data_IF_312241816982
#
_entry.id   IF_312241816982
#
_cell.length_a   1.000
_cell.length_b   1.000
_cell.length_c   1.000
_cell.angle_alpha   90.00
_cell.angle_beta   90.00
_cell.angle_gamma   90.00
#
_symmetry.space_group_name_H-M   'P 1'
#
loop_
_entity.id
_entity.type
_entity.pdbx_description
1 polymer ?
#
# COMPACT_ATOMS: atom_id res chain seq x y z
N UNK A 1 -9.47 18.60 2.90
CA UNK A 1 -9.04 17.08 4.04
C UNK A 1 -7.73 17.54 4.39
N UNK A 2 -8.14 17.81 6.22
CA UNK A 2 -6.34 17.81 6.86
C UNK A 2 -6.34 16.33 6.69
N UNK A 3 -5.15 16.44 6.45
CA UNK A 3 -4.42 15.23 7.07
C UNK A 3 -4.71 14.84 8.70
N UNK A 4 -4.97 13.28 9.00
CA UNK A 4 -5.19 13.32 10.73
C UNK A 4 -3.76 13.44 11.45
N UNK A 5 -4.30 13.67 12.42
CA UNK A 5 -2.68 13.32 13.46
C UNK A 5 -2.33 12.50 13.26
N UNK A 6 -1.04 12.58 13.41
CA UNK A 6 0.28 11.94 13.60
C UNK A 6 -0.31 10.54 14.54
N UNK A 7 -0.97 10.49 15.98
CA UNK A 7 -1.06 9.48 16.71
C UNK A 7 -1.82 8.60 16.16
N UNK A 8 -2.43 8.60 15.09
CA UNK A 8 -3.64 7.64 14.44
C UNK A 8 -2.81 7.02 13.63
N UNK A 9 -1.30 7.40 13.23
CA UNK A 9 -0.99 6.12 12.10
C UNK A 9 -0.10 5.70 13.20
N UNK A 10 0.79 6.46 14.41
CA UNK A 10 1.86 5.85 15.11
C UNK A 10 1.41 4.32 15.94
N UNK A 11 -0.11 4.16 16.27
CA UNK A 11 -0.35 3.01 16.81
C UNK A 11 0.54 1.73 15.66
N UNK A 12 0.50 2.20 14.27
CA UNK A 12 1.02 1.09 13.39
C UNK A 12 2.65 1.26 13.42
N UNK A 13 3.23 2.08 14.12
CA UNK A 13 4.92 2.40 14.32
C UNK A 13 5.59 1.27 15.39
N UNK A 14 4.39 1.11 15.97
CA UNK A 14 5.31 0.01 17.37
C UNK A 14 5.39 -1.06 17.07
N UNK A 15 6.18 -2.27 17.76
CA UNK A 15 6.32 -3.43 17.59
C UNK A 15 4.36 -4.49 18.10
N UNK A 16 4.53 -5.42 17.14
CA UNK A 16 3.12 -6.22 17.90
C UNK A 16 3.69 -7.36 18.89
N UNK A 17 4.87 -7.02 19.16
CA UNK A 17 5.77 -8.14 19.93
C UNK A 17 5.38 -9.15 19.23
N UNK A 18 5.37 -10.80 19.88
CA UNK A 18 4.68 -12.36 19.34
C UNK A 18 3.49 -11.97 18.75
N UNK A 19 2.41 -10.97 18.24
CA UNK A 19 1.19 -10.71 18.12
C UNK A 19 1.54 -10.55 16.62
N UNK A 20 1.19 -11.96 15.47
CA UNK A 20 0.69 -11.92 14.25
C UNK A 20 -0.52 -11.37 13.71
N UNK A 21 0.03 -10.10 12.49
CA UNK A 21 -1.01 -9.83 12.14
C UNK A 21 -0.36 -9.87 10.27
N UNK A 22 -1.15 -9.66 9.56
CA UNK A 22 -0.82 -9.52 7.75
C UNK A 22 -0.91 -7.86 8.11
N UNK A 23 -0.30 -7.53 6.87
CA UNK A 23 -0.45 -6.27 6.14
C UNK A 23 -2.11 -5.79 6.10
N UNK A 24 -2.63 -6.38 5.24
CA UNK A 24 -4.15 -5.79 4.80
C UNK A 24 -4.76 -6.38 6.14
N UNK A 25 -4.33 -6.55 7.66
CA UNK A 25 -5.31 -6.72 8.49
C UNK A 25 -4.90 -5.66 9.24
N UNK A 26 -3.26 -5.06 9.11
CA UNK A 26 -2.86 -3.77 9.05
C UNK A 26 -3.80 -2.73 8.95
N UNK A 27 -3.95 -2.55 7.55
CA UNK A 27 -4.87 -1.59 6.61
C UNK A 27 -5.97 -1.48 7.38
N UNK A 28 -6.74 -2.53 7.39
CA UNK A 28 -8.11 -2.53 8.50
C UNK A 28 -7.98 -1.88 9.78
N UNK A 29 -6.92 -2.20 10.57
CA UNK A 29 -7.27 -1.40 11.62
C UNK A 29 -6.77 -0.30 11.67
N UNK A 30 -5.70 0.41 10.51
CA UNK A 30 -5.40 1.69 10.67
C UNK A 30 -6.47 2.41 9.57
N UNK A 31 -7.84 2.22 8.77
CA UNK A 31 -8.71 2.56 8.20
C UNK A 31 -9.60 2.94 9.55
N UNK A 32 -9.70 1.52 10.31
CA UNK A 32 -10.91 2.09 11.31
C UNK A 32 -10.35 3.07 12.43
N UNK A 33 -9.14 3.08 12.67
CA UNK A 33 -8.86 4.40 13.64
C UNK A 33 -9.02 5.77 12.50
N UNK A 34 -8.73 5.79 11.67
CA UNK A 34 -9.38 7.01 10.61
C UNK A 34 -11.02 7.40 10.49
N UNK A 35 -11.61 6.22 10.52
CA UNK A 35 -12.72 6.82 11.43
C UNK A 35 -13.55 7.44 12.49
N UNK A 36 -11.97 7.54 13.29
CA UNK A 36 -12.29 8.12 14.38
C UNK A 36 -12.08 9.87 14.45
N UNK A 37 -11.36 10.00 13.40
CA UNK A 37 -10.84 11.78 12.74
C UNK A 37 -12.14 11.78 11.85
N UNK A 38 -12.79 13.18 12.71
CA UNK A 38 -14.43 13.76 12.37
C UNK A 38 -14.30 14.58 10.91
N UNK A 39 -12.74 14.78 10.18
CA UNK A 39 -12.81 15.47 9.50
C UNK A 39 -12.56 13.99 8.45
N UNK A 40 -11.80 13.16 8.27
CA UNK A 40 -11.83 12.20 7.54
C UNK A 40 -12.79 11.25 7.30
N UNK A 41 -13.34 10.70 8.51
CA UNK A 41 -14.26 9.56 8.49
C UNK A 41 -15.37 9.69 7.35
N UNK A 42 -16.31 10.88 7.24
CA UNK A 42 -17.27 10.95 6.80
C UNK A 42 -16.44 11.27 4.83
N UNK A 43 -15.88 11.06 4.46
CA UNK A 43 -15.06 11.21 3.36
C UNK A 43 -14.45 9.78 2.77
N UNK A 44 -14.40 9.06 3.46
CA UNK A 44 -13.70 7.53 3.56
C UNK A 44 -15.15 6.69 2.30
N UNK A 45 -14.62 6.26 1.50
CA UNK A 45 -15.10 5.52 0.51
C UNK A 45 -14.53 4.22 0.36
N UNK A 46 -15.05 3.11 1.52
CA UNK A 46 -14.22 1.95 0.79
C UNK A 46 -15.13 1.34 -0.33
N UNK A 47 -14.49 0.61 -0.97
CA UNK A 47 -15.35 0.17 -2.56
C UNK A 47 -14.76 -1.06 -2.17
N UNK A 48 -15.82 -2.14 -2.11
CA UNK A 48 -15.02 -3.94 -2.31
C UNK A 48 -15.59 -4.52 -2.95
N UNK A 49 -15.22 -5.73 -3.79
CA UNK A 49 -16.20 -6.20 -4.22
C UNK A 49 -17.04 -7.69 -3.22
N UNK A 50 -17.65 -8.40 -3.63
CA UNK A 50 -18.25 -9.36 -2.72
C UNK A 50 -17.37 -10.08 -1.61
N UNK A 51 -16.36 -9.54 -1.18
CA UNK A 51 -15.15 -10.59 -0.47
C UNK A 51 -15.02 -9.31 0.75
N UNK A 52 -15.71 -8.84 1.33
CA UNK A 52 -15.34 -7.93 2.36
C UNK A 52 -14.97 -8.85 3.55
N UNK A 53 -15.11 -9.71 3.95
CA UNK A 53 -14.66 -10.63 4.84
C UNK A 53 -13.43 -11.68 4.96
N UNK A 54 -13.01 -11.74 3.14
CA UNK A 54 -11.67 -12.04 2.66
C UNK A 54 -10.69 -11.31 3.38
N UNK A 55 -11.23 -9.86 3.09
CA UNK A 55 -9.85 -8.84 3.79
C UNK A 55 -9.86 -8.20 5.08
N UNK A 56 -11.36 -9.01 6.32
CA UNK A 56 -11.16 -8.61 7.08
C UNK A 56 -12.15 -7.58 7.03
N UNK A 57 -12.46 -7.12 6.88
CA UNK A 57 -13.22 -5.66 6.79
C UNK A 57 -14.89 -5.32 6.81
N UNK A 58 -15.70 -6.72 7.62
CA UNK A 58 -16.56 -6.95 7.71
C UNK A 58 -17.57 -6.00 8.94
N UNK A 59 -15.78 -6.12 10.28
CA UNK A 59 -16.40 -4.98 10.82
C UNK A 59 -17.03 -3.33 10.53
N UNK A 60 -16.57 -3.30 8.93
CA UNK A 60 -17.17 -2.15 8.57
C UNK A 60 -18.53 -1.54 8.55
N UNK A 61 -19.18 -2.94 8.20
CA UNK A 61 -20.84 -3.08 8.18
C UNK A 61 -21.57 -2.41 8.92
N UNK A 62 -21.09 -2.87 10.23
CA UNK A 62 -21.67 -2.13 11.78
C UNK A 62 -21.07 -0.68 11.89
N UNK A 63 -20.27 -0.36 11.76
CA UNK A 63 -19.27 1.21 12.03
C UNK A 63 -20.00 2.27 11.00
N UNK A 64 -19.97 2.26 9.20
CA UNK A 64 -20.34 3.05 8.43
C UNK A 64 -21.35 2.21 7.58
N UNK A 65 -21.88 0.93 7.45
CA UNK A 65 -22.44 0.27 6.63
C UNK A 65 -22.26 0.19 5.46
N UNK A 66 -22.92 -0.69 4.40
CA UNK A 66 -22.82 -1.10 3.38
C UNK A 66 -23.75 0.63 2.24
N UNK A 67 -23.66 0.71 1.64
CA UNK A 67 -24.66 1.68 1.05
C UNK A 67 -25.78 1.25 -0.02
N UNK A 68 -26.55 1.46 0.52
CA UNK A 68 -28.27 0.86 -0.60
C UNK A 68 -28.83 1.83 -0.41
N UNK A 69 -29.34 2.23 -1.69
CA UNK A 69 -30.29 3.22 -2.05
C UNK A 69 -31.90 3.42 -0.94
N UNK A 70 -31.94 2.18 -1.31
CA UNK A 70 -33.37 1.94 -0.89
C UNK A 70 -33.54 1.68 1.13
N UNK A 71 -31.83 1.54 1.36
CA UNK A 71 -32.01 0.77 2.65
C UNK A 71 -32.20 -1.01 2.49
N UNK A 72 -32.14 -1.42 3.99
CA UNK A 72 -31.93 -3.01 3.77
C UNK A 72 -33.32 -3.60 3.90
N UNK A 73 -34.05 -4.16 3.23
CA UNK A 73 -35.42 -5.09 3.12
C UNK A 73 -35.60 -5.95 3.16
N UNK A 74 -34.66 -6.57 3.91
CA UNK A 74 -34.78 -8.39 4.07
C UNK A 74 -33.48 -8.67 5.37
N UNK A 75 -34.01 -9.55 6.02
CA UNK A 75 -32.77 -10.21 7.01
C UNK A 75 -31.76 -10.68 6.73
N UNK A 76 -30.58 -10.08 6.85
CA UNK A 76 -29.31 -11.22 6.66
C UNK A 76 -29.14 -11.94 7.47
N UNK A 77 -28.67 -13.21 6.09
CA UNK A 77 -28.42 -14.35 6.89
C UNK A 77 -27.61 -14.45 8.16
N UNK A 78 -26.93 -14.14 8.10
CA UNK A 78 -25.94 -13.45 9.46
C UNK A 78 -26.25 -13.00 10.48
N UNK A 79 -27.41 -12.25 10.66
CA UNK A 79 -27.94 -11.29 11.69
C UNK A 79 -27.41 -11.63 13.25
N UNK A 80 -27.53 -12.88 13.56
CA UNK A 80 -27.07 -13.21 14.58
C UNK A 80 -25.55 -13.12 14.74
N UNK A 81 -24.41 -12.91 14.16
CA UNK A 81 -23.34 -12.32 14.31
C UNK A 81 -23.22 -11.07 14.60
N UNK A 82 -22.30 -10.88 15.08
CA UNK A 82 -21.57 -9.21 15.45
C UNK A 82 -21.31 -8.47 14.78
N UNK A 83 -20.90 -9.38 13.71
CA UNK A 83 -20.35 -8.04 12.54
C UNK A 83 -21.09 -8.80 10.98
N UNK A 84 -22.33 -8.60 11.36
CA UNK A 84 -23.87 -9.07 10.75
C UNK A 84 -23.27 -7.97 9.20
N UNK A 85 -23.91 -8.30 8.25
CA UNK A 85 -24.32 -7.41 6.79
C UNK A 85 -25.00 -6.59 7.27
N UNK A 86 -24.99 -5.24 7.15
CA UNK A 86 -25.83 -4.27 7.07
C UNK A 86 -25.77 -3.32 6.05
N UNK A 87 -26.49 -2.90 5.31
CA UNK A 87 -27.12 -1.87 4.07
C UNK A 87 -27.91 -0.66 4.95
N UNK A 88 -27.33 0.66 4.50
CA UNK A 88 -27.89 1.78 5.00
C UNK A 88 -28.13 2.64 3.66
N UNK A 89 -29.00 3.43 3.52
CA UNK A 89 -29.19 4.74 2.75
C UNK A 89 -27.80 6.09 3.15
N UNK A 90 -27.43 5.81 4.08
CA UNK A 90 -26.17 6.72 5.02
C UNK A 90 -25.24 5.85 4.26
N UNK A 91 -24.97 4.63 3.96
CA UNK A 91 -23.97 3.45 4.16
C UNK A 91 -22.59 3.94 3.27
N UNK A 92 -21.45 3.85 4.11
CA UNK A 92 -20.24 4.22 3.24
C UNK A 92 -19.54 3.31 1.98
N UNK A 93 -19.82 2.05 2.62
CA UNK A 93 -18.75 0.84 2.31
C UNK A 93 -19.99 0.74 1.05
N UNK A 94 -19.12 0.84 -0.33
CA UNK A 94 -19.54 0.41 -1.72
C UNK A 94 -19.69 -0.95 -2.21
N UNK A 95 -19.99 -1.87 -2.13
CA UNK A 95 -19.94 -3.11 -2.06
C UNK A 95 -20.27 -3.84 -3.82
N UNK A 96 -19.51 -3.63 -4.82
CA UNK A 96 -19.87 -3.50 -5.97
C UNK A 96 -20.38 -4.63 -6.99
N UNK A 97 -20.17 -6.01 -5.82
CA UNK A 97 -20.15 -7.69 -6.46
C UNK A 97 -19.02 -7.72 -7.05
N UNK A 98 -18.44 -8.64 -7.55
CA UNK A 98 -17.25 -9.32 -8.27
C UNK A 98 -17.28 -8.80 -9.85
N UNK A 99 -17.17 -7.02 -9.65
CA UNK A 99 -16.88 -6.92 -10.71
C UNK A 99 -15.90 -5.61 -11.13
N UNK A 100 -14.64 -5.70 -11.37
CA UNK A 100 -13.70 -4.58 -10.90
C UNK A 100 -13.69 -3.69 -11.65
N UNK A 101 -14.64 -3.93 -13.27
CA UNK A 101 -14.64 -2.37 -13.61
C UNK A 101 -15.78 -1.52 -12.96
N UNK A 102 -17.00 -2.12 -12.51
CA UNK A 102 -17.53 -1.69 -11.74
C UNK A 102 -16.88 -0.96 -10.73
N UNK A 103 -16.36 -1.29 -9.70
CA UNK A 103 -15.40 -0.91 -8.82
C UNK A 103 -14.81 0.00 -8.93
N UNK A 104 -13.72 -0.38 -9.98
CA UNK A 104 -12.65 1.03 -11.16
C UNK A 104 -13.87 2.13 -10.96
N UNK A 105 -15.08 2.43 -12.02
CA UNK A 105 -15.52 3.17 -12.12
C UNK A 105 -16.06 4.25 -10.82
N UNK A 106 -16.58 3.37 -10.17
CA UNK A 106 -16.77 4.18 -8.78
C UNK A 106 -16.07 4.63 -8.01
N UNK A 107 -14.57 4.20 -8.10
CA UNK A 107 -13.51 4.73 -7.43
C UNK A 107 -12.78 6.00 -8.70
N UNK A 108 -12.98 6.26 -9.48
CA UNK A 108 -13.02 7.13 -10.36
C UNK A 108 -13.59 8.06 -9.88
N UNK A 109 -15.28 8.11 -9.85
CA UNK A 109 -16.48 8.87 -9.71
C UNK A 109 -16.16 9.56 -8.74
N UNK A 110 -15.86 8.61 -7.19
CA UNK A 110 -15.41 9.17 -5.83
C UNK A 110 -14.48 10.00 -6.12
N UNK A 111 -13.13 9.23 -6.97
CA UNK A 111 -11.85 10.06 -6.73
C UNK A 111 -11.91 11.70 -7.55
N UNK A 112 -12.74 11.72 -8.17
CA UNK A 112 -12.88 12.75 -9.14
C UNK A 112 -13.85 14.04 -8.77
N UNK A 113 -14.66 13.46 -7.64
CA UNK A 113 -16.13 14.12 -7.08
C UNK A 113 -15.70 15.54 -6.77
N UNK A 114 -14.75 16.24 -6.48
CA UNK A 114 -14.06 17.47 -5.71
C UNK A 114 -13.80 18.36 -7.29
N UNK A 115 -13.61 17.58 -8.66
CA UNK A 115 -14.45 18.71 -9.53
C UNK A 115 -15.61 18.94 -10.31
N UNK A 116 -16.34 17.89 -9.78
CA UNK A 116 -17.58 17.58 -10.47
C UNK A 116 -18.55 18.09 -9.65
N UNK A 117 -18.62 17.84 -8.13
CA UNK A 117 -19.56 18.27 -7.07
C UNK A 117 -18.88 18.73 -6.12
N UNK A 118 -17.31 19.41 -6.18
CA UNK A 118 -17.11 20.06 -5.02
C UNK A 118 -17.00 19.43 -3.80
N UNK A 119 -17.14 18.02 -3.69
CA UNK A 119 -16.96 17.72 -2.54
C UNK A 119 -15.52 16.34 -3.15
N UNK A 120 -14.89 16.33 -1.52
CA UNK A 120 -13.42 15.63 -2.33
C UNK A 120 -14.32 14.54 -1.01
N UNK A 121 -13.90 13.32 -1.81
CA UNK A 121 -13.40 11.64 -0.92
C UNK A 121 -12.51 11.23 -1.10
N UNK A 122 -12.73 10.52 -0.37
CA UNK A 122 -11.02 8.86 -0.26
C UNK A 122 -11.46 7.91 -0.87
N UNK A 123 -11.42 7.51 -1.80
CA UNK A 123 -11.87 6.12 -2.57
C UNK A 123 -10.67 5.34 -2.24
N UNK A 124 -10.90 4.24 -1.86
CA UNK A 124 -10.10 3.41 -1.22
C UNK A 124 -10.72 1.68 -1.67
N UNK A 125 -10.29 1.31 -2.54
CA UNK A 125 -10.70 0.00 -3.51
C UNK A 125 -9.75 -1.06 -3.03
N UNK A 126 -10.09 -1.83 -2.42
CA UNK A 126 -9.47 -3.29 -2.20
C UNK A 126 -9.94 -4.30 -3.43
N UNK A 127 -8.81 -4.75 -4.09
CA UNK A 127 -8.92 -6.11 -4.91
C UNK A 127 -8.09 -7.36 -4.72
N UNK A 128 -8.40 -8.48 -5.22
CA UNK A 128 -7.24 -9.35 -5.45
C UNK A 128 -5.73 -8.73 -6.31
N UNK A 129 -4.61 -8.32 -5.94
CA UNK A 129 -3.44 -7.85 -6.54
C UNK A 129 -3.46 -8.23 -8.47
N UNK A 130 -3.32 -9.86 -8.47
CA UNK A 130 -3.65 -10.39 -9.63
C UNK A 130 -4.52 -9.61 -10.68
N UNK A 131 -5.99 -9.50 -10.43
CA UNK A 131 -6.65 -9.17 -10.95
C UNK A 131 -6.63 -7.56 -11.43
N UNK A 132 -6.36 -6.91 -10.31
CA UNK A 132 -6.49 -5.32 -10.15
C UNK A 132 -5.97 -4.65 -12.19
N UNK A 133 -5.00 -4.49 -12.02
CA UNK A 133 -4.29 -4.16 -13.42
C UNK A 133 -4.72 -4.60 -14.60
N UNK A 134 -4.32 -6.01 -14.67
CA UNK A 134 -4.69 -6.99 -15.51
C UNK A 134 -6.44 -6.50 -16.13
N UNK A 135 -7.02 -6.37 -15.60
CA UNK A 135 -8.81 -6.22 -15.39
C UNK A 135 -9.13 -4.66 -15.92
N UNK A 136 -8.37 -3.94 -14.84
CA UNK A 136 -9.33 -1.98 -15.19
C UNK A 136 -7.49 -1.59 -15.29
N UNK A 137 -6.34 -1.70 -16.34
CA UNK A 137 -5.54 -1.07 -16.43
C UNK A 137 -5.89 0.20 -17.27
N UNK A 138 -6.59 -0.13 -18.51
CA UNK A 138 -7.24 1.23 -18.95
C UNK A 138 -8.20 2.35 -18.73
N UNK A 139 -8.81 1.43 -17.04
CA UNK A 139 -9.74 2.43 -16.28
C UNK A 139 -8.45 3.59 -15.35
N UNK A 140 -7.58 2.57 -15.08
CA UNK A 140 -6.30 3.21 -14.25
C UNK A 140 -5.83 4.53 -15.05
N UNK A 141 -5.14 4.42 -16.21
CA UNK A 141 -5.08 5.20 -17.43
C UNK A 141 -6.19 6.63 -17.29
N UNK A 142 -7.23 6.31 -17.46
CA UNK A 142 -8.47 6.91 -17.16
C UNK A 142 -8.37 7.76 -16.22
N UNK A 143 -7.92 6.81 -14.91
CA UNK A 143 -8.30 7.73 -13.58
C UNK A 143 -7.28 9.00 -13.86
N UNK A 144 -5.79 8.35 -14.19
CA UNK A 144 -4.48 9.09 -13.92
C UNK A 144 -4.46 10.63 -14.91
N UNK A 145 -5.55 10.43 -16.58
CA UNK A 145 -5.55 11.20 -16.91
C UNK A 145 -6.39 12.01 -16.44
N UNK A 146 -7.84 12.14 -15.75
CA UNK A 146 -8.64 12.63 -15.37
C UNK A 146 -8.42 12.85 -13.75
N UNK A 147 -7.07 12.83 -13.57
CA UNK A 147 -6.45 13.45 -11.80
C UNK A 147 -7.54 13.17 -10.84
N UNK A 148 -7.92 11.78 -10.96
CA UNK A 148 -8.54 10.90 -9.60
C UNK A 148 -7.57 10.57 -8.63
N UNK A 149 -8.53 11.12 -7.24
CA UNK A 149 -7.47 11.23 -6.10
C UNK A 149 -8.12 9.61 -5.23
N UNK A 150 -6.93 9.03 -4.71
CA UNK A 150 -7.31 7.93 -3.79
C UNK A 150 -6.41 6.62 -3.87
N UNK A 151 -6.91 5.80 -3.36
CA UNK A 151 -5.87 4.64 -3.15
C UNK A 151 -6.70 2.93 -3.88
N UNK A 152 -5.57 2.42 -4.34
CA UNK A 152 -5.72 1.29 -5.27
C UNK A 152 -5.09 0.11 -4.23
N UNK A 153 -5.61 -0.72 -3.40
CA UNK A 153 -5.40 -1.84 -2.71
C UNK A 153 -5.28 -2.93 -3.43
N UNK A 154 -4.49 -3.49 -3.72
CA UNK A 154 -3.78 -4.89 -4.04
C UNK A 154 -3.60 -6.06 -3.01
N UNK A 155 -4.88 -6.38 -2.44
CA UNK A 155 -4.88 -7.19 -1.08
C UNK A 155 -4.81 -8.45 -1.85
N UNK A 156 -3.69 -9.42 -1.17
CA UNK A 156 -3.00 -10.63 -1.19
C UNK A 156 -2.45 -10.70 -2.16
N UNK A 157 -1.49 -9.89 -2.06
CA UNK A 157 -0.55 -9.89 -2.84
C UNK A 157 0.99 -10.78 -2.34
N UNK A 158 1.32 -11.59 -2.84
CA UNK A 158 2.34 -12.53 -3.15
C UNK A 158 2.71 -13.90 -3.58
N UNK A 159 3.56 -14.42 -4.02
CA UNK A 159 3.66 -15.47 -4.69
C UNK A 159 3.70 -16.46 -4.00
N UNK A 160 4.75 -17.04 -3.09
CA UNK A 160 4.93 -17.74 -1.88
C UNK A 160 4.27 -18.37 -0.86
N UNK A 161 3.31 -17.06 -0.34
CA UNK A 161 2.72 -17.10 0.90
C UNK A 161 0.92 -17.00 0.87
N UNK A 162 0.66 -17.71 -0.75
CA UNK A 162 -0.96 -17.78 -0.99
C UNK A 162 -1.29 -18.89 -0.86
N UNK A 163 -1.86 -19.81 0.34
CA UNK A 163 -2.18 -20.89 0.49
C UNK A 163 -3.24 -21.49 0.17
N UNK A 164 -4.18 -22.22 -0.44
CA UNK A 164 -5.24 -22.88 -1.06
C UNK A 164 -5.73 -21.91 -1.74
N UNK A 165 -5.44 -20.89 -2.56
CA UNK A 165 -5.92 -19.38 -3.74
C UNK A 165 -5.49 -19.77 -4.97
N UNK A 166 -4.55 -20.69 -4.63
CA UNK A 166 -4.00 -21.14 -6.23
C UNK A 166 -3.19 -20.31 -7.25
N UNK A 167 -2.95 -20.75 -8.05
CA UNK A 167 -1.93 -20.00 -9.31
C UNK A 167 -2.47 -18.87 -9.56
N UNK A 168 -4.19 -18.88 -9.86
CA UNK A 168 -3.95 -17.31 -10.19
C UNK A 168 -4.09 -16.22 -10.03
N UNK A 169 -4.26 -16.53 -8.30
CA UNK A 169 -4.11 -15.38 -7.22
C UNK A 169 -2.57 -14.96 -7.52
N UNK A 170 -1.84 -15.58 -7.84
CA UNK A 170 0.35 -15.50 -7.68
C UNK A 170 0.33 -13.69 -8.34
N UNK A 171 0.76 -12.82 -8.19
CA UNK A 171 1.15 -12.02 -8.56
C UNK A 171 2.48 -11.69 -8.42
N UNK A 172 2.65 -11.26 -9.43
CA UNK A 172 4.05 -10.58 -9.71
C UNK A 172 4.83 -9.87 -10.55
N UNK A 173 3.56 -8.98 -11.50
CA UNK A 173 3.78 -8.03 -12.29
C UNK A 173 2.65 -6.65 -11.99
N UNK A 174 1.92 -6.47 -11.39
CA UNK A 174 0.90 -5.77 -11.13
C UNK A 174 1.64 -4.29 -10.76
N UNK A 175 2.95 -4.23 -10.15
CA UNK A 175 3.59 -3.45 -10.09
C UNK A 175 4.10 -2.86 -11.43
N UNK A 176 4.56 -3.60 -12.44
CA UNK A 176 5.23 -3.34 -13.36
C UNK A 176 3.89 -2.26 -14.30
N UNK A 177 2.78 -3.04 -14.20
CA UNK A 177 1.77 -2.56 -14.73
C UNK A 177 1.30 -1.05 -14.49
N UNK A 178 1.18 -0.75 -13.18
CA UNK A 178 1.01 0.48 -12.13
C UNK A 178 2.14 1.65 -12.61
N UNK A 179 3.84 0.76 -13.23
CA UNK A 179 4.65 1.62 -13.24
C UNK A 179 4.60 2.64 -14.59
N UNK A 180 3.26 2.26 -15.75
CA UNK A 180 3.52 2.53 -17.16
C UNK A 180 2.59 4.00 -17.03
N UNK A 181 2.12 3.91 -15.72
CA UNK A 181 0.77 5.27 -15.45
C UNK A 181 1.68 6.45 -14.62
N UNK A 182 1.94 7.29 -15.46
CA UNK A 182 2.96 8.39 -14.98
C UNK A 182 2.92 9.04 -13.56
N UNK A 183 1.78 9.10 -13.40
CA UNK A 183 0.88 9.69 -11.99
C UNK A 183 0.52 8.84 -10.73
N UNK A 184 0.59 7.34 -11.38
CA UNK A 184 0.79 6.50 -10.25
C UNK A 184 1.60 5.97 -9.52
N UNK A 185 1.59 6.47 -7.93
CA UNK A 185 2.44 5.96 -6.83
C UNK A 185 2.60 4.95 -6.22
N UNK A 186 3.46 3.72 -6.81
CA UNK A 186 3.22 2.35 -6.25
C UNK A 186 4.04 1.62 -5.08
N UNK A 187 3.60 0.76 -3.78
CA UNK A 187 4.48 0.71 -3.12
C UNK A 187 4.23 -1.11 -2.37
N UNK A 188 5.06 -1.98 -1.88
CA UNK A 188 5.08 -3.10 -1.36
C UNK A 188 5.56 -2.78 -0.39
N UNK A 189 4.77 -2.48 0.81
CA UNK A 189 5.25 -2.39 2.21
C UNK A 189 5.40 -3.75 2.40
N UNK A 190 6.20 -3.94 3.20
CA UNK A 190 5.93 -5.30 4.26
C UNK A 190 6.08 -5.59 5.53
N UNK A 191 5.96 -4.03 6.29
CA UNK A 191 5.57 -3.92 7.73
C UNK A 191 4.72 -2.86 7.64
N UNK A 192 3.92 -2.94 8.83
CA UNK A 192 2.43 -2.34 9.08
C UNK A 192 2.83 -0.50 9.23
N UNK A 193 4.58 -0.59 9.98
CA UNK A 193 5.00 0.91 9.62
C UNK A 193 5.58 1.59 8.57
N UNK A 194 5.63 0.88 7.66
CA UNK A 194 5.49 0.93 6.41
C UNK A 194 4.85 1.36 5.32
N UNK A 195 3.16 0.67 5.66
CA UNK A 195 2.25 0.89 5.17
C UNK A 195 1.67 2.33 5.37
N UNK A 196 1.71 2.45 6.91
CA UNK A 196 0.97 3.56 7.88
C UNK A 196 1.83 5.10 7.06
N UNK A 197 3.29 4.70 7.36
CA UNK A 197 4.25 6.13 6.12
C UNK A 197 3.69 6.38 5.06
N UNK A 198 3.40 5.28 4.32
CA UNK A 198 3.24 5.05 2.78
C UNK A 198 1.63 6.10 2.99
N UNK A 199 0.81 5.54 3.50
CA UNK A 199 -0.70 5.68 3.39
C UNK A 199 -0.80 7.33 3.96
N UNK A 200 -0.22 7.73 5.15
CA UNK A 200 -0.19 9.05 5.58
C UNK A 200 0.57 10.02 4.24
N UNK A 201 1.38 9.94 3.69
CA UNK A 201 1.78 10.45 2.21
C UNK A 201 1.21 10.48 1.50
N UNK A 202 0.42 9.80 1.47
CA UNK A 202 -0.84 9.81 0.00
C UNK A 202 -1.70 10.31 0.40
N UNK A 203 -2.09 11.01 1.55
CA UNK A 203 -3.14 11.37 1.83
C UNK A 203 -2.77 13.00 2.02
N UNK A 204 -1.42 13.18 2.34
CA UNK A 204 -0.63 14.30 2.40
C UNK A 204 -0.84 14.83 1.20
N UNK A 205 0.03 14.21 -0.01
CA UNK A 205 -0.07 14.52 -1.21
C UNK A 205 -1.21 14.91 -1.91
N UNK A 206 -2.27 14.12 -1.74
CA UNK A 206 -3.19 14.03 -2.74
C UNK A 206 -4.61 15.56 -2.08
N UNK A 207 -4.84 15.59 -0.91
CA UNK A 207 -5.58 16.39 -0.19
C UNK A 207 -5.16 17.31 0.58
N UNK A 208 -3.98 17.20 0.90
CA UNK A 208 -3.39 19.01 1.54
C UNK A 208 -2.87 19.31 0.32
N UNK A 209 -1.45 18.92 -0.18
CA UNK A 209 -0.65 19.31 -1.58
C UNK A 209 -1.55 19.77 -2.68
N UNK A 210 -2.66 19.12 -2.77
CA UNK A 210 -3.63 18.55 -4.58
C UNK A 210 -2.89 18.48 -5.17
N UNK A 211 -1.37 17.46 -5.01
CA UNK A 211 -0.79 16.52 -6.38
C UNK A 211 -1.43 15.69 -7.31
N UNK A 212 -1.00 16.20 -8.46
CA UNK A 212 -1.81 15.20 -9.40
C UNK A 212 -1.18 14.07 -9.38
N UNK A 213 -1.83 13.13 -8.03
CA UNK A 213 -0.84 11.53 -8.21
C UNK A 213 -2.31 10.67 -7.49
N UNK A 214 -1.98 9.11 -7.64
CA UNK A 214 -3.01 8.24 -7.04
C UNK A 214 -1.62 7.23 -6.79
N UNK A 215 -2.37 6.44 -5.60
CA UNK A 215 -1.38 5.67 -4.68
C UNK A 215 -1.88 3.97 -5.40
N UNK A 216 -1.08 3.59 -5.67
CA UNK A 216 -1.45 1.83 -5.48
C UNK A 216 -0.50 0.61 -4.79
N UNK A 217 -1.15 0.26 -3.18
CA UNK A 217 -0.70 -0.43 -2.22
C UNK A 217 -0.59 -1.66 -1.99
N UNK A 218 0.51 -2.86 -2.48
CA UNK A 218 0.48 -4.11 -2.09
C UNK A 218 0.06 -4.51 -0.87
N UNK A 219 -1.14 -5.46 -0.03
CA UNK A 219 -0.93 -6.21 1.21
C UNK A 219 -1.06 -7.52 1.15
N UNK A 220 -0.83 -8.25 1.53
CA UNK A 220 -0.44 -9.62 2.10
C UNK A 220 -1.41 -10.39 3.29
N UNK A 221 -2.21 -11.49 3.50
CA UNK A 221 -2.84 -11.98 3.82
C UNK A 221 -1.87 -13.31 4.69
N UNK A 222 -0.91 -13.18 4.90
CA UNK A 222 -0.09 -13.99 5.70
C UNK A 222 0.50 -13.09 7.02
N UNK A 223 0.15 -14.13 7.95
CA UNK A 223 0.21 -13.23 9.61
C UNK A 223 1.61 -13.51 9.74
N UNK A 224 2.20 -12.65 10.55
CA UNK A 224 3.75 -12.54 11.40
C UNK A 224 3.93 -11.46 11.79
N UNK A 225 4.91 -11.62 13.02
CA UNK A 225 5.26 -10.37 13.94
C UNK A 225 5.97 -9.20 13.27
N UNK A 226 5.43 -7.84 13.04
CA UNK A 226 5.84 -6.74 12.60
C UNK A 226 6.87 -5.71 13.84
N UNK A 227 7.89 -5.53 13.43
CA UNK A 227 8.60 -4.55 14.26
C UNK A 227 8.39 -3.46 14.28
N UNK A 228 9.25 -2.51 16.00
CA UNK A 228 8.72 -1.22 15.62
C UNK A 228 9.59 -0.60 14.98
N UNK A 229 9.18 0.74 14.17
CA UNK A 229 9.95 1.32 13.27
C UNK A 229 11.11 1.81 13.91
N UNK A 230 12.47 1.60 12.49
CA UNK A 230 13.73 2.09 13.31
C UNK A 230 13.19 3.42 13.86
N UNK A 231 14.34 3.56 14.89
CA UNK A 231 14.55 4.84 15.83
C UNK A 231 15.53 5.82 14.57
N UNK A 232 15.70 6.02 13.76
CA UNK A 232 16.29 7.41 12.33
C UNK A 232 15.08 7.76 12.16
N UNK A 233 15.60 9.30 12.50
CA UNK A 233 14.83 10.55 11.80
C UNK A 233 14.90 10.43 10.38
N UNK A 234 15.30 10.07 9.65
CA UNK A 234 15.24 9.91 8.20
C UNK A 234 14.60 8.63 7.42
N UNK A 235 14.19 7.94 8.41
CA UNK A 235 13.38 6.38 8.17
C UNK A 235 12.24 6.58 7.60
N UNK A 236 11.41 7.69 7.54
CA UNK A 236 10.15 7.68 6.94
C UNK A 236 10.48 8.32 5.63
N UNK A 237 11.26 9.24 5.37
CA UNK A 237 11.87 9.94 3.96
C UNK A 237 12.70 8.59 3.19
N UNK A 238 13.33 7.70 3.82
CA UNK A 238 14.05 6.19 3.37
C UNK A 238 12.61 5.71 2.64
N UNK A 239 11.48 5.46 3.65
CA UNK A 239 10.50 4.16 2.89
C UNK A 239 9.64 5.22 1.79
N UNK A 240 9.89 6.34 1.87
CA UNK A 240 9.01 7.45 0.54
C UNK A 240 10.00 7.23 -0.36
N UNK A 241 11.25 7.15 -0.43
CA UNK A 241 12.01 7.23 -1.21
C UNK A 241 12.14 5.91 -2.18
N UNK A 242 11.85 5.38 -1.34
CA UNK A 242 11.37 3.55 -2.11
C UNK A 242 12.42 2.31 -1.41
N UNK A 243 13.79 2.73 -0.59
CA UNK A 243 14.14 1.68 0.19
C UNK A 243 15.09 2.38 1.49
N UNK A 244 15.21 1.50 2.44
CA UNK A 244 16.26 1.65 3.25
C UNK A 244 16.86 0.44 3.98
N UNK A 245 17.70 0.69 4.92
CA UNK A 245 18.41 -0.68 5.37
C UNK A 245 17.62 -0.89 6.75
N UNK A 246 17.42 -2.44 6.57
CA UNK A 246 16.57 -2.89 7.66
C UNK A 246 17.46 -3.65 8.92
N UNK A 247 18.79 -4.47 8.09
CA UNK A 247 19.22 -5.28 9.03
C UNK A 247 20.66 -5.16 8.54
N UNK A 248 21.68 -5.41 9.73
CA UNK A 248 22.85 -4.96 9.27
C UNK A 248 23.60 -6.06 9.83
N UNK A 249 23.90 -7.57 9.17
CA UNK A 249 25.09 -8.07 9.87
C UNK A 249 26.46 -8.09 9.68
N UNK A 250 27.41 -7.76 10.59
CA UNK A 250 28.69 -7.66 10.28
C UNK A 250 29.50 -8.06 11.30
N UNK A 251 30.38 -8.93 11.20
CA UNK A 251 30.90 -10.21 11.68
C UNK A 251 32.48 -10.54 11.19
N UNK A 252 32.51 -10.29 9.70
CA UNK A 252 33.87 -10.29 9.38
C UNK A 252 33.46 -9.13 8.14
N UNK A 253 34.55 -8.74 7.84
CA UNK A 253 35.24 -7.61 6.69
C UNK A 253 35.23 -8.13 5.24
N UNK A 254 35.31 -9.37 5.23
CA UNK A 254 36.15 -9.51 3.52
C UNK A 254 35.21 -9.70 2.54
N UNK A 255 33.91 -10.12 2.60
CA UNK A 255 32.92 -10.33 2.02
C UNK A 255 31.44 -10.32 2.66
N UNK A 256 30.98 -8.94 1.57
CA UNK A 256 30.01 -8.59 2.29
C UNK A 256 28.61 -8.06 0.89
N UNK A 257 27.67 -8.92 1.23
CA UNK A 257 26.55 -9.12 0.13
C UNK A 257 25.87 -8.27 0.38
N UNK A 258 24.83 -7.60 -0.38
CA UNK A 258 23.21 -6.61 -0.47
C UNK A 258 22.22 -7.19 -0.87
N UNK A 259 21.22 -7.90 0.29
CA UNK A 259 20.15 -8.04 0.14
C UNK A 259 18.93 -7.29 0.10
N UNK A 260 17.81 -7.42 -1.65
CA UNK A 260 17.32 -6.33 -1.04
C UNK A 260 15.91 -7.16 -1.38
N UNK A 261 15.01 -7.13 -0.69
CA UNK A 261 13.64 -7.12 -0.65
C UNK A 261 12.32 -6.52 -0.38
N UNK A 262 11.43 -7.09 -1.26
CA UNK A 262 10.08 -6.16 -1.18
C UNK A 262 9.05 -7.19 -0.73
N UNK A 263 8.19 -6.40 -0.09
CA UNK A 263 6.36 -7.08 0.55
C UNK A 263 7.15 -8.59 1.23
N UNK A 264 6.69 -9.72 0.49
CA UNK A 264 6.61 -11.02 1.08
C UNK A 264 8.47 -11.76 0.92
N UNK A 265 8.93 -11.11 0.00
CA UNK A 265 10.55 -11.77 -0.36
C UNK A 265 11.07 -10.86 0.91
N UNK A 266 10.72 -9.62 1.33
CA UNK A 266 11.84 -9.32 2.33
C UNK A 266 11.79 -10.52 3.44
N UNK A 267 10.78 -11.19 3.89
CA UNK A 267 11.28 -11.80 4.92
C UNK A 267 12.28 -12.94 4.77
N UNK A 268 12.31 -13.28 3.51
CA UNK A 268 12.78 -14.45 2.92
C UNK A 268 14.75 -13.97 2.60
N UNK A 269 14.62 -13.02 2.41
CA UNK A 269 15.95 -12.09 2.80
C UNK A 269 16.13 -11.92 3.86
N UNK A 270 15.71 -11.85 4.90
CA UNK A 270 15.81 -12.08 6.03
C UNK A 270 16.40 -12.73 6.56
N UNK A 271 16.03 -14.38 6.37
CA UNK A 271 16.27 -15.58 6.56
C UNK A 271 17.37 -15.55 5.79
N UNK A 272 17.49 -15.81 4.68
CA UNK A 272 18.60 -15.87 3.86
C UNK A 272 19.99 -15.57 4.32
N UNK A 273 20.13 -14.56 5.11
CA UNK A 273 21.25 -13.23 5.90
C UNK A 273 21.13 -14.09 6.87
N UNK A 274 20.24 -14.89 7.92
CA UNK A 274 20.83 -15.70 9.02
C UNK A 274 21.68 -16.86 8.32
N UNK A 275 20.99 -17.10 7.32
CA UNK A 275 21.86 -18.27 7.31
C UNK A 275 23.06 -18.22 6.57
N UNK A 276 23.60 -17.60 5.62
CA UNK A 276 24.52 -16.73 5.21
C UNK A 276 25.41 -16.31 6.39
N UNK A 277 25.05 -16.02 7.63
CA UNK A 277 25.52 -15.35 8.34
C UNK A 277 26.24 -16.53 9.43
N UNK A 278 25.19 -17.52 9.76
CA UNK A 278 25.49 -18.76 10.78
C UNK A 278 26.27 -19.96 9.48
N UNK A 279 25.95 -20.03 8.45
CA UNK A 279 26.78 -21.35 8.19
C UNK A 279 27.69 -21.02 6.95
N UNK A 280 27.87 -19.82 6.66
CA UNK A 280 28.92 -19.52 5.00
C UNK A 280 29.73 -18.29 6.06
N UNK A 281 29.30 -17.54 6.74
CA UNK A 281 30.02 -16.51 7.60
C UNK A 281 30.33 -15.43 6.34
N UNK A 282 29.36 -15.18 5.81
CA UNK A 282 29.36 -14.20 5.22
C UNK A 282 28.94 -12.74 5.67
N UNK A 283 29.19 -11.54 5.62
CA UNK A 283 28.44 -10.63 5.98
C UNK A 283 27.03 -10.23 5.17
N UNK A 284 26.16 -9.86 5.42
CA UNK A 284 25.16 -9.04 5.14
C UNK A 284 24.41 -8.02 5.33
N UNK A 285 24.09 -7.12 4.58
CA UNK A 285 23.16 -5.88 4.85
C UNK A 285 21.50 -6.25 3.83
N UNK A 286 20.80 -6.15 5.39
CA UNK A 286 19.08 -6.35 4.28
C UNK A 286 18.09 -5.06 4.09
N UNK A 287 17.81 -4.87 2.89
CA UNK A 287 17.42 -3.53 2.38
C UNK A 287 16.14 -3.83 2.31
N UNK A 288 14.66 -3.44 2.92
CA UNK A 288 13.60 -3.17 2.45
C UNK A 288 13.17 -2.46 1.30
N UNK A 289 12.90 -2.85 0.66
CA UNK A 289 12.72 -2.12 -0.87
C UNK A 289 10.70 -2.02 -1.07
N UNK A 290 10.76 -0.76 -0.25
CA UNK A 290 8.99 -0.25 -0.36
C UNK A 290 8.54 -0.01 -1.53
N UNK A 291 9.35 0.35 -2.67
CA UNK A 291 8.66 0.88 -3.85
C UNK A 291 10.39 0.78 -4.80
N UNK A 292 10.78 -0.36 -5.56
CA UNK A 292 11.29 -0.27 -6.69
C UNK A 292 10.73 0.65 -7.99
N UNK A 293 9.60 0.85 -8.14
CA UNK A 293 8.99 1.86 -8.84
C UNK A 293 9.27 3.54 -9.02
N UNK A 294 9.44 3.93 -7.77
CA UNK A 294 9.75 5.21 -7.03
C UNK A 294 11.75 5.61 -7.27
N UNK A 295 12.51 4.18 -6.84
CA UNK A 295 13.33 4.15 -7.28
C UNK A 295 13.89 4.17 -8.68
N UNK A 296 13.31 3.80 -9.48
CA UNK A 296 13.27 3.73 -10.76
C UNK A 296 12.51 5.16 -11.28
N UNK A 297 12.46 5.71 -11.11
CA UNK A 297 11.55 7.17 -11.11
C UNK A 297 13.02 8.25 -10.69
N UNK A 298 13.21 8.02 -9.88
CA UNK A 298 14.46 8.90 -9.69
C UNK A 298 16.01 8.40 -10.25
N UNK A 299 15.98 7.45 -10.41
CA UNK A 299 16.79 6.91 -11.58
C UNK A 299 16.58 7.61 -12.73
N UNK A 300 15.44 7.85 -13.32
CA UNK A 300 15.21 7.94 -14.58
C UNK A 300 14.83 9.64 -14.41
N UNK A 301 14.49 10.15 -13.73
CA UNK A 301 14.78 11.78 -13.47
C UNK A 301 16.14 12.14 -13.26
N UNK A 302 17.17 11.34 -12.38
CA UNK A 302 18.57 11.96 -12.66
C UNK A 302 19.32 11.66 -13.84
N UNK A 303 19.50 10.61 -14.71
CA UNK A 303 19.69 10.35 -15.82
C UNK A 303 19.27 11.40 -16.64
N UNK A 304 18.13 11.92 -16.81
CA UNK A 304 17.04 12.65 -17.68
C UNK A 304 17.90 14.14 -17.49
N UNK A 305 17.83 14.11 -15.72
CA UNK A 305 18.88 15.63 -15.72
C UNK A 305 20.81 15.88 -16.41
N UNK A 306 21.37 14.81 -15.96
CA UNK A 306 22.47 15.22 -16.77
C UNK A 306 22.62 14.60 -17.81
N UNK A 307 21.38 14.06 -18.54
CA UNK A 307 21.72 14.42 -20.29
C UNK A 307 21.23 15.71 -20.13
N UNK A 308 20.26 16.52 -19.93
CA UNK A 308 19.94 17.91 -20.00
C UNK A 308 20.72 19.11 -19.96
N UNK A 309 21.68 18.34 -18.67
CA UNK A 309 22.63 19.84 -18.09
C UNK A 309 24.08 18.92 -18.47
N UNK A 310 24.94 18.68 -19.30
CA UNK A 310 25.95 18.61 -19.48
C UNK A 310 27.23 18.50 -18.99
N UNK A 311 27.14 20.29 -18.50
CA UNK A 311 28.00 21.48 -18.11
C UNK A 311 27.49 21.31 -16.47
N UNK A 312 26.47 20.65 -16.46
CA UNK A 312 26.65 20.81 -14.31
C UNK A 312 27.32 19.60 -13.94
N UNK A 313 27.54 19.29 -12.48
CA UNK A 313 27.98 18.52 -11.96
C UNK A 313 26.90 17.18 -11.40
N UNK A 314 27.15 16.54 -12.45
CA UNK A 314 26.66 14.63 -12.21
C UNK A 314 25.86 14.83 -11.36
N UNK A 315 24.18 14.81 -10.86
CA UNK A 315 23.59 14.21 -9.92
C UNK A 315 23.59 12.83 -9.43
N UNK A 316 23.46 12.17 -8.01
CA UNK A 316 23.57 10.67 -8.45
C UNK A 316 22.17 10.69 -7.93
N UNK A 317 21.55 9.10 -7.89
CA UNK A 317 20.58 8.56 -7.88
C UNK A 317 20.29 8.47 -6.32
N UNK A 318 19.59 8.43 -5.67
CA UNK A 318 19.17 7.71 -4.48
C UNK A 318 19.98 6.88 -4.32
N UNK A 319 19.89 5.57 -5.29
CA UNK A 319 20.22 4.26 -5.11
C UNK A 319 21.94 4.48 -4.54
N UNK A 320 22.66 5.25 -5.70
CA UNK A 320 23.75 5.36 -5.45
C UNK A 320 24.61 5.98 -4.26
N UNK A 321 23.75 7.36 -4.12
CA UNK A 321 24.04 7.96 -2.49
C UNK A 321 23.69 6.72 -1.46
N UNK A 322 23.31 5.20 -1.75
CA UNK A 322 23.61 5.00 -0.47
C UNK A 322 24.84 3.88 -0.66
N UNK A 323 25.49 3.93 -1.46
CA UNK A 323 26.65 3.35 -1.53
C UNK A 323 26.70 1.81 -1.85
N UNK A 324 25.44 1.45 -2.60
CA UNK A 324 24.51 0.01 -2.62
C UNK A 324 25.70 -0.40 -4.37
N UNK A 325 25.85 0.54 -5.32
CA UNK A 325 26.20 0.18 -6.25
C UNK A 325 27.56 0.67 -6.75
N UNK A 326 28.98 -0.25 -6.30
CA UNK A 326 30.11 0.04 -7.40
C UNK A 326 29.78 -0.64 -8.35
N UNK A 327 29.43 -0.29 -9.52
CA UNK A 327 29.47 -0.70 -10.87
C UNK A 327 30.66 0.12 -11.29
#
# INVERSE_FOLDING_TARGET
IKVPPKDIFDVMKQSTGTKEMSTTMSLVRMLTNLLRDKNVSPKLVPIIPDEARTFGMEGFFQKIGIYAHEGQKYEPVDSKLLSSYREDKSGQVLEEGITEAGSMSSWIAAGTSYTNHDIEMIPIYLFYSMFGFQRVGDFAWAAGASQARGFLIGATSGRTTLAGEGLQHQDGHSHLLASTIPNCVSYDPTFAYELAVIFRDGLRRMYEKKENVFYYITTMNENYPHPAIPKDKTIEEAILKGMYKIKQVTKNKKTKIQLLGSGTILREMMQAADILDKDFKIDCDVWSVTSFNELRKDGMEVERFNLLNPNEKPKKTYVENLSLIHI
#
